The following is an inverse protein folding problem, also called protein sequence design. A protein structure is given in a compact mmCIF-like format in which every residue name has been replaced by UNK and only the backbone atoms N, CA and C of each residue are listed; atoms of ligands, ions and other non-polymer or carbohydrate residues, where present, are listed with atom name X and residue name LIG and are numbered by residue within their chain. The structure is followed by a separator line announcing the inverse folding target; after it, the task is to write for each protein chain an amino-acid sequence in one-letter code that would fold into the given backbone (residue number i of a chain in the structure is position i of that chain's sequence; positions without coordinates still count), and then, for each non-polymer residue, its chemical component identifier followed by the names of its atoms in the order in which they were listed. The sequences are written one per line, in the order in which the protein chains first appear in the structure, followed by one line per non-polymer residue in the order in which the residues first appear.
data_IF_467146413540
#
_entry.id   IF_467146413540
#
_cell.length_a   1.000
_cell.length_b   1.000
_cell.length_c   1.000
_cell.angle_alpha   90.00
_cell.angle_beta   90.00
_cell.angle_gamma   90.00
#
_symmetry.space_group_name_H-M   'P 1'
#
loop_
_entity.id
_entity.type
_entity.pdbx_description
1 polymer ?
#
# COMPACT_ATOMS: atom_id res chain seq x y z
N UNK A 1 -67.33 -3.12 -21.32
CA UNK A 1 -66.70 -3.42 -20.39
C UNK A 1 -65.51 -3.89 -20.77
N UNK A 2 -64.33 -3.21 -20.39
CA UNK A 2 -62.68 -3.32 -20.88
C UNK A 2 -62.13 -3.83 -20.17
N UNK A 3 -61.78 -5.43 -19.77
CA UNK A 3 -60.44 -5.40 -19.17
C UNK A 3 -59.17 -4.76 -19.86
N UNK A 4 -58.56 -4.22 -18.67
CA UNK A 4 -56.85 -3.69 -18.47
C UNK A 4 -56.66 -4.88 -18.02
N UNK A 5 -55.67 -5.65 -18.87
CA UNK A 5 -54.60 -6.16 -18.40
C UNK A 5 -53.29 -5.37 -18.24
N UNK A 6 -52.89 -5.60 -16.60
CA UNK A 6 -51.70 -4.97 -15.96
C UNK A 6 -50.58 -6.03 -16.20
N UNK A 7 -49.80 -5.73 -16.85
CA UNK A 7 -48.17 -6.46 -16.86
C UNK A 7 -47.81 -6.25 -15.95
N UNK A 8 -47.26 -6.66 -14.88
CA UNK A 8 -46.39 -6.94 -13.74
C UNK A 8 -44.82 -7.08 -14.46
N UNK A 9 -44.01 -6.37 -14.06
CA UNK A 9 -42.91 -6.51 -15.00
C UNK A 9 -42.01 -6.90 -13.41
N UNK A 10 -42.10 -7.75 -13.76
CA UNK A 10 -41.05 -8.67 -12.13
C UNK A 10 -39.75 -8.05 -12.64
N UNK A 11 -38.88 -7.20 -12.28
CA UNK A 11 -37.79 -6.90 -12.26
C UNK A 11 -36.58 -7.99 -11.40
N UNK A 12 -36.57 -9.07 -11.68
CA UNK A 12 -35.77 -9.98 -11.17
C UNK A 12 -33.98 -9.64 -10.93
N UNK A 13 -33.91 -8.73 -9.87
CA UNK A 13 -32.24 -8.68 -9.16
C UNK A 13 -31.85 -10.07 -9.22
N UNK A 14 -30.89 -10.50 -10.36
CA UNK A 14 -30.18 -11.00 -10.75
C UNK A 14 -29.27 -10.45 -9.65
N UNK A 15 -29.04 -10.99 -8.06
CA UNK A 15 -27.87 -11.10 -7.18
C UNK A 15 -26.64 -12.01 -7.62
N UNK A 16 -25.95 -11.11 -8.20
CA UNK A 16 -24.66 -11.78 -8.99
C UNK A 16 -23.96 -12.18 -7.83
N UNK A 17 -23.95 -13.46 -7.18
CA UNK A 17 -23.20 -14.34 -6.49
C UNK A 17 -21.71 -13.48 -6.33
N UNK A 18 -20.84 -12.79 -5.92
CA UNK A 18 -19.75 -12.27 -6.09
C UNK A 18 -19.09 -13.38 -6.07
N UNK A 19 -17.96 -13.49 -7.02
CA UNK A 19 -17.40 -15.13 -7.19
C UNK A 19 -16.06 -14.50 -6.30
N UNK A 20 -15.99 -15.54 -5.32
CA UNK A 20 -15.54 -15.72 -4.00
C UNK A 20 -13.82 -16.28 -4.58
N UNK A 21 -12.67 -15.62 -4.14
CA UNK A 21 -11.46 -16.62 -4.34
C UNK A 21 -11.30 -17.71 -3.52
N UNK A 22 -10.71 -18.67 -4.14
CA UNK A 22 -10.07 -20.25 -3.31
C UNK A 22 -8.86 -19.97 -2.54
N UNK A 23 -9.05 -19.07 -1.93
CA UNK A 23 -7.47 -18.66 -0.63
C UNK A 23 -6.81 -19.46 -1.28
N UNK A 24 -7.00 -20.46 -0.94
CA UNK A 24 -6.00 -22.07 -0.50
C UNK A 24 -5.24 -22.14 -1.93
N UNK A 25 -5.94 -22.33 -2.55
CA UNK A 25 -5.34 -22.52 -4.13
C UNK A 25 -4.53 -20.99 -4.62
N UNK A 26 -4.86 -19.61 -4.06
CA UNK A 26 -4.45 -18.50 -4.22
C UNK A 26 -2.83 -18.40 -3.61
N UNK A 27 -3.14 -19.35 -2.31
CA UNK A 27 -1.82 -19.19 -1.79
C UNK A 27 -0.89 -20.20 -1.95
N UNK A 28 -1.40 -21.34 -2.77
CA UNK A 28 -0.18 -22.46 -3.07
C UNK A 28 0.09 -21.95 -4.21
N UNK A 29 -0.61 -21.47 -5.30
CA UNK A 29 0.13 -20.39 -6.57
C UNK A 29 0.99 -19.63 -5.98
N UNK A 30 0.91 -18.49 -5.45
CA UNK A 30 1.38 -17.78 -5.11
C UNK A 30 2.82 -18.25 -4.62
N UNK A 31 3.11 -19.48 -3.64
CA UNK A 31 3.90 -19.74 -3.26
C UNK A 31 5.23 -20.71 -3.57
N UNK A 32 4.86 -21.22 -4.77
CA UNK A 32 5.14 -21.79 -6.28
C UNK A 32 5.68 -20.82 -6.62
N UNK A 33 5.20 -19.52 -6.88
CA UNK A 33 5.84 -18.73 -7.90
C UNK A 33 7.02 -17.52 -6.92
N UNK A 34 6.94 -17.63 -5.65
CA UNK A 34 8.21 -17.04 -4.47
C UNK A 34 9.18 -18.01 -4.58
N UNK A 35 8.66 -19.20 -4.55
CA UNK A 35 9.99 -20.36 -4.43
C UNK A 35 10.96 -20.09 -5.71
N UNK A 36 10.45 -19.50 -7.31
CA UNK A 36 11.38 -19.70 -8.27
C UNK A 36 11.97 -17.98 -7.95
N UNK A 37 11.01 -16.65 -7.00
CA UNK A 37 11.40 -15.66 -6.94
C UNK A 37 12.90 -15.72 -5.93
N UNK A 38 12.64 -16.60 -4.91
CA UNK A 38 13.75 -17.03 -3.91
C UNK A 38 15.13 -17.61 -4.84
N UNK A 39 14.51 -18.26 -5.73
CA UNK A 39 15.91 -18.56 -6.35
C UNK A 39 16.86 -17.65 -7.45
N UNK A 40 16.16 -16.64 -7.73
CA UNK A 40 16.15 -15.69 -8.53
C UNK A 40 17.13 -14.35 -7.75
N UNK A 41 16.52 -13.76 -6.25
CA UNK A 41 17.05 -13.73 -5.43
C UNK A 41 18.31 -13.87 -5.03
N UNK A 42 18.39 -15.46 -4.76
CA UNK A 42 20.14 -15.95 -4.18
C UNK A 42 20.72 -15.70 -5.21
N UNK A 43 20.53 -16.31 -6.95
CA UNK A 43 21.35 -16.29 -7.65
C UNK A 43 22.05 -14.46 -8.06
N UNK A 44 20.88 -13.95 -8.16
CA UNK A 44 21.43 -12.18 -7.93
C UNK A 44 22.52 -11.92 -7.03
N UNK A 45 22.52 -12.60 -5.99
CA UNK A 45 23.19 -12.15 -4.55
C UNK A 45 24.40 -12.51 -4.76
N UNK A 46 24.61 -13.75 -5.71
CA UNK A 46 25.74 -14.16 -5.75
C UNK A 46 26.46 -13.47 -6.67
N UNK A 47 25.85 -12.77 -7.47
CA UNK A 47 27.15 -11.53 -8.39
C UNK A 47 26.95 -10.03 -7.71
N UNK A 48 25.79 -9.55 -6.79
CA UNK A 48 26.38 -8.34 -6.04
C UNK A 48 25.40 -8.61 -4.76
N UNK A 49 26.24 -8.99 -3.91
CA UNK A 49 25.65 -9.00 -2.29
C UNK A 49 25.20 -8.28 -1.62
N UNK A 50 24.99 -6.73 -2.33
CA UNK A 50 24.37 -5.66 -1.66
C UNK A 50 23.19 -5.97 -1.66
N UNK A 51 22.43 -6.48 -3.08
CA UNK A 51 21.45 -6.02 -3.29
C UNK A 51 20.18 -7.54 -1.95
N UNK A 52 19.80 -6.60 -1.96
CA UNK A 52 18.71 -7.74 -0.50
C UNK A 52 16.94 -7.53 -1.36
N UNK A 53 16.66 -7.03 -1.63
CA UNK A 53 15.09 -7.13 -2.61
C UNK A 53 14.97 -7.28 -3.78
N UNK A 54 13.80 -8.13 -4.17
CA UNK A 54 13.93 -7.94 -5.42
C UNK A 54 12.82 -7.00 -5.79
N UNK A 55 12.45 -6.35 -6.58
CA UNK A 55 11.77 -5.18 -6.77
C UNK A 55 11.37 -4.97 -7.83
N UNK A 56 11.29 -5.77 -9.15
CA UNK A 56 10.21 -5.26 -10.06
C UNK A 56 10.73 -5.93 -11.29
N UNK A 57 10.44 -6.46 -12.53
CA UNK A 57 10.88 -6.59 -13.67
C UNK A 57 10.94 -5.60 -14.90
N UNK A 58 11.79 -4.84 -15.03
CA UNK A 58 11.87 -3.58 -16.42
C UNK A 58 13.05 -4.22 -17.47
N UNK A 59 11.82 -3.57 -18.85
CA UNK A 59 12.35 -4.37 -19.98
C UNK A 59 12.87 -5.63 -20.15
N UNK A 60 12.50 -6.53 -19.20
CA UNK A 60 12.60 -8.11 -19.66
C UNK A 60 13.95 -8.33 -18.46
N UNK A 61 14.27 -7.85 -17.51
CA UNK A 61 15.44 -7.46 -16.84
C UNK A 61 14.68 -7.52 -15.09
N UNK A 62 15.39 -8.52 -14.40
CA UNK A 62 14.70 -8.76 -12.99
C UNK A 62 16.09 -7.67 -12.44
N UNK A 63 15.06 -6.74 -11.52
CA UNK A 63 15.22 -5.62 -10.63
C UNK A 63 15.64 -6.16 -9.43
N UNK A 64 16.77 -6.03 -8.83
CA UNK A 64 17.10 -6.13 -7.05
C UNK A 64 17.81 -4.55 -7.02
N UNK A 65 17.23 -4.47 -5.43
CA UNK A 65 17.46 -2.95 -4.86
C UNK A 65 18.71 -3.38 -3.37
N UNK A 66 18.95 -2.47 -2.90
CA UNK A 66 20.05 -2.61 -1.90
C UNK A 66 19.04 -2.08 -0.85
N UNK A 67 18.89 -2.27 0.81
CA UNK A 67 18.45 -2.25 1.73
C UNK A 67 18.00 -1.01 1.89
N UNK A 68 18.63 0.23 1.31
CA UNK A 68 18.05 1.45 1.36
C UNK A 68 16.96 1.95 0.87
N UNK A 69 16.50 1.38 -0.64
CA UNK A 69 15.40 1.09 -1.25
C UNK A 69 13.81 1.63 -0.30
N UNK A 70 13.13 2.40 -0.38
CA UNK A 70 11.92 1.94 -0.20
C UNK A 70 11.01 0.59 -0.15
N UNK A 71 11.21 -0.13 -1.43
CA UNK A 71 10.78 -1.15 -1.22
C UNK A 71 11.00 -2.28 -1.06
N UNK A 72 12.33 -2.33 -0.53
CA UNK A 72 13.14 -3.33 0.67
C UNK A 72 12.56 -4.09 1.51
N UNK A 73 11.58 -3.60 2.23
CA UNK A 73 10.82 -3.98 3.02
C UNK A 73 9.64 -5.37 2.41
N UNK A 74 9.46 -5.35 1.44
CA UNK A 74 7.99 -5.75 0.84
C UNK A 74 8.40 -7.39 0.86
N UNK A 75 9.27 -8.27 -0.06
CA UNK A 75 9.55 -9.00 0.04
C UNK A 75 10.26 -9.97 0.83
N UNK A 76 11.06 -9.60 2.70
CA UNK A 76 10.55 -10.24 3.86
C UNK A 76 9.46 -10.52 4.37
N UNK A 77 8.60 -9.56 4.00
CA UNK A 77 7.22 -9.07 4.97
C UNK A 77 6.34 -10.13 4.27
N UNK A 78 6.39 -10.23 2.71
CA UNK A 78 5.43 -11.46 2.26
C UNK A 78 5.39 -12.35 3.05
N UNK A 79 6.83 -12.82 3.17
CA UNK A 79 7.44 -14.10 3.73
C UNK A 79 7.01 -14.43 4.73
N UNK A 80 6.75 -13.46 5.84
CA UNK A 80 5.99 -13.66 7.05
C UNK A 80 4.34 -13.68 6.70
N UNK A 81 3.78 -13.36 5.48
CA UNK A 81 2.45 -13.70 5.43
C UNK A 81 2.08 -15.03 4.88
N UNK A 82 3.68 -16.09 4.07
CA UNK A 82 3.63 -17.07 4.04
C UNK A 82 3.68 -17.93 5.26
N UNK A 83 4.31 -17.94 6.13
CA UNK A 83 4.64 -18.30 7.76
C UNK A 83 2.82 -18.04 8.29
N UNK A 84 2.56 -17.02 8.24
CA UNK A 84 1.75 -16.93 9.12
C UNK A 84 0.45 -17.73 8.32
N UNK A 85 0.27 -18.11 7.00
CA UNK A 85 -1.06 -18.43 6.26
C UNK A 85 -0.50 -20.18 6.90
N UNK A 86 0.85 -20.68 6.61
CA UNK A 86 1.10 -22.12 6.48
C UNK A 86 1.50 -22.86 7.69
N UNK A 87 2.43 -21.80 8.65
CA UNK A 87 3.20 -22.28 9.82
C UNK A 87 4.06 -22.52 9.22
N UNK A 88 4.60 -23.53 7.81
CA UNK A 88 5.87 -23.81 7.62
C UNK A 88 7.03 -23.73 7.58
N UNK A 89 7.61 -23.65 8.19
CA UNK A 89 9.07 -23.51 9.35
C UNK A 89 10.06 -23.67 8.05
N UNK A 90 10.02 -23.66 6.90
CA UNK A 90 10.38 -22.71 5.26
C UNK A 90 10.40 -21.72 5.10
N UNK A 91 8.97 -21.40 5.82
CA UNK A 91 8.34 -19.59 4.82
C UNK A 91 9.02 -18.57 6.81
N UNK A 92 8.99 -19.17 7.94
CA UNK A 92 9.65 -18.75 9.17
C UNK A 92 11.03 -18.25 8.68
N UNK A 93 11.95 -19.73 8.40
CA UNK A 93 13.51 -19.88 7.75
C UNK A 93 13.80 -18.31 7.14
N UNK A 94 12.92 -18.39 5.72
CA UNK A 94 13.17 -17.30 4.95
C UNK A 94 13.07 -16.31 5.13
N UNK A 95 11.94 -15.98 5.69
CA UNK A 95 11.09 -14.83 6.67
C UNK A 95 12.19 -13.57 7.10
N UNK A 96 12.83 -14.21 7.94
CA UNK A 96 14.21 -14.49 9.12
C UNK A 96 15.22 -13.84 8.28
N UNK A 97 15.82 -14.60 7.45
CA UNK A 97 16.86 -14.39 7.43
C UNK A 97 16.84 -13.24 6.20
N UNK A 98 15.69 -12.41 5.28
CA UNK A 98 15.53 -11.50 4.84
C UNK A 98 15.42 -10.62 5.41
N UNK A 99 14.74 -11.03 6.87
CA UNK A 99 14.46 -9.60 7.74
C UNK A 99 15.87 -9.15 8.32
N UNK A 100 16.57 -9.99 8.07
CA UNK A 100 17.89 -9.26 8.92
C UNK A 100 18.81 -8.42 8.00
N UNK A 101 18.52 -8.59 6.93
CA UNK A 101 19.08 -8.17 5.78
C UNK A 101 19.14 -6.29 5.78
N UNK A 102 17.74 -5.81 5.77
CA UNK A 102 17.12 -4.58 5.85
C UNK A 102 17.28 -4.02 7.30
N UNK A 103 17.95 -4.60 8.18
CA UNK A 103 17.95 -4.19 9.81
C UNK A 103 18.55 -3.26 10.13
N UNK A 104 19.71 -2.93 9.53
CA UNK A 104 20.65 -1.56 9.56
C UNK A 104 19.72 -0.31 9.22
N UNK A 105 18.46 -0.34 8.42
CA UNK A 105 17.51 0.29 7.88
C UNK A 105 16.70 1.61 9.01
N UNK A 106 17.16 0.18 10.50
CA UNK A 106 16.35 1.72 11.62
C UNK A 106 16.85 2.85 11.93
N UNK A 107 17.85 2.81 11.39
CA UNK A 107 18.87 4.04 11.67
C UNK A 107 18.82 5.32 10.36
N UNK A 108 17.98 4.76 9.50
CA UNK A 108 17.63 5.34 8.43
C UNK A 108 16.83 6.97 8.90
N UNK A 109 17.13 7.93 8.58
CA UNK A 109 16.60 9.46 8.62
C UNK A 109 16.57 10.12 7.33
N UNK A 110 17.21 9.61 6.38
CA UNK A 110 16.97 10.47 4.79
C UNK A 110 15.41 9.79 3.96
N UNK A 111 14.60 9.49 4.63
CA UNK A 111 13.32 9.00 4.09
C UNK A 111 12.28 8.24 5.11
N UNK A 112 10.71 8.92 4.68
CA UNK A 112 9.35 8.50 5.71
C UNK A 112 9.59 7.21 5.91
N UNK A 113 10.12 6.37 4.66
CA UNK A 113 9.53 4.70 3.97
C UNK A 113 9.84 4.06 5.02
N UNK A 114 9.85 4.23 6.31
CA UNK A 114 10.33 3.24 7.61
C UNK A 114 9.46 2.59 7.71
N UNK A 115 8.44 2.49 8.02
CA UNK A 115 6.50 1.76 7.74
C UNK A 115 7.23 0.72 6.58
N UNK A 116 7.24 1.22 5.83
CA UNK A 116 7.24 0.17 4.51
C UNK A 116 8.35 -0.80 4.75
N UNK A 117 10.04 -0.26 4.99
CA UNK A 117 11.45 -0.92 5.02
C UNK A 117 11.28 -1.51 6.32
N UNK A 118 10.76 -1.24 7.52
CA UNK A 118 10.85 -1.76 8.27
C UNK A 118 9.38 -2.65 9.44
N UNK A 119 8.74 -1.73 9.50
CA UNK A 119 7.63 -2.21 10.12
C UNK A 119 6.73 -3.13 9.53
N UNK A 120 6.90 -3.17 7.90
CA UNK A 120 6.28 -4.19 7.44
C UNK A 120 6.90 -5.64 7.77
N UNK A 121 8.37 -6.24 7.84
CA UNK A 121 8.84 -7.29 8.27
C UNK A 121 9.05 -7.66 9.49
N UNK A 122 9.95 -6.45 10.44
CA UNK A 122 9.86 -6.74 11.50
C UNK A 122 8.32 -6.55 12.48
N UNK A 123 8.02 -5.51 11.86
CA UNK A 123 6.30 -6.10 12.68
C UNK A 123 5.44 -7.18 12.46
N UNK A 124 5.48 -7.75 11.13
CA UNK A 124 4.74 -8.93 11.33
C UNK A 124 5.39 -10.03 11.86
N UNK A 125 7.31 -9.93 11.72
CA UNK A 125 7.89 -11.14 12.59
C UNK A 125 7.58 -11.03 13.86
N UNK A 126 7.72 -9.85 14.54
CA UNK A 126 6.86 -9.53 16.17
C UNK A 126 5.89 -10.07 16.19
N UNK A 127 4.76 -10.21 15.57
CA UNK A 127 3.50 -10.46 15.65
C UNK A 127 3.49 -11.68 15.95
N UNK A 128 4.24 -12.73 14.83
CA UNK A 128 3.95 -13.70 15.02
C UNK A 128 4.90 -14.50 15.59
N UNK A 129 5.53 -14.10 16.21
CA UNK A 129 7.14 -14.74 17.07
C UNK A 129 6.93 -14.73 18.68
N UNK A 130 6.49 -12.96 18.98
CA UNK A 130 7.26 -12.45 20.21
C UNK A 130 8.78 -11.72 20.28
N UNK A 131 9.17 -12.16 19.01
CA UNK A 131 10.58 -11.55 19.63
C UNK A 131 10.69 -10.56 19.77
N UNK A 132 11.87 -10.27 20.84
CA UNK A 132 11.53 -8.86 21.79
C UNK A 132 12.82 -8.13 20.52
N UNK A 133 13.87 -8.75 20.16
CA UNK A 133 15.30 -8.45 19.28
C UNK A 133 13.82 -7.44 18.70
N UNK A 134 13.24 -7.78 17.95
CA UNK A 134 12.16 -7.29 16.62
C UNK A 134 11.52 -6.02 17.12
N UNK A 135 11.06 -6.23 18.13
CA UNK A 135 10.79 -4.91 18.83
C UNK A 135 11.67 -3.63 19.46
N UNK A 136 12.96 -4.24 19.44
CA UNK A 136 13.60 -3.07 19.76
C UNK A 136 14.25 -2.11 18.69
N UNK A 137 13.95 -3.14 17.29
CA UNK A 137 14.14 -2.95 15.97
C UNK A 137 13.18 -1.50 15.53
N UNK A 138 11.95 -2.17 15.73
CA UNK A 138 10.63 -1.37 15.63
C UNK A 138 10.57 0.24 16.49
N UNK A 139 11.44 0.18 17.23
CA UNK A 139 11.40 0.93 18.22
C UNK A 139 12.24 2.33 18.25
N UNK A 140 13.68 1.80 17.29
CA UNK A 140 14.68 2.49 16.93
C UNK A 140 14.09 2.92 15.21
N UNK A 141 13.65 2.60 14.79
CA UNK A 141 13.11 2.96 13.43
C UNK A 141 11.85 3.74 13.78
N UNK A 142 10.99 3.46 14.81
CA UNK A 142 10.11 4.99 15.01
C UNK A 142 10.85 6.46 15.58
N UNK A 143 11.85 6.04 16.39
CA UNK A 143 12.75 7.15 16.84
C UNK A 143 13.49 7.83 15.64
N UNK A 144 13.80 6.91 14.55
CA UNK A 144 14.65 7.60 13.73
C UNK A 144 13.51 8.43 12.59
N UNK A 145 12.42 8.01 12.39
CA UNK A 145 11.10 8.74 11.72
C UNK A 145 10.54 9.91 12.05
N UNK A 146 10.74 9.76 13.20
CA UNK A 146 10.38 11.00 14.41
C UNK A 146 11.10 12.33 13.90
N UNK A 147 12.38 12.19 13.62
CA UNK A 147 13.20 12.90 13.71
C UNK A 147 12.91 14.31 12.27
N UNK A 148 12.05 13.66 11.74
CA UNK A 148 11.52 14.12 10.13
C UNK A 148 10.13 14.84 10.36
N UNK A 149 10.09 14.80 11.54
CA UNK A 149 8.57 16.09 12.45
C UNK A 149 9.34 17.05 12.36
N UNK A 150 8.41 17.76 11.70
CA UNK A 150 8.49 19.48 11.74
C UNK A 150 7.10 20.25 12.69
N UNK A 151 7.70 20.54 13.74
CA UNK A 151 6.89 21.34 14.92
C UNK A 151 6.07 22.42 14.34
N UNK A 152 6.53 22.69 13.43
CA UNK A 152 6.34 24.56 12.36
C UNK A 152 4.91 24.10 12.07
N UNK A 153 5.62 23.11 10.85
CA UNK A 153 4.42 22.62 9.71
C UNK A 153 3.22 21.46 10.26
N UNK A 154 3.83 20.62 11.28
CA UNK A 154 3.12 19.54 11.64
C UNK A 154 2.74 18.38 11.14
N UNK A 155 4.10 18.10 10.51
CA UNK A 155 4.02 16.92 9.46
C UNK A 155 5.61 16.63 9.56
N UNK A 156 5.74 15.10 9.08
CA UNK A 156 7.02 14.51 8.89
C UNK A 156 7.35 14.32 6.98
N UNK A 157 8.67 15.18 6.74
CA UNK A 157 9.08 15.30 5.53
C UNK A 157 9.14 13.50 4.72
N UNK A 158 8.96 14.09 3.66
CA UNK A 158 9.16 12.33 3.02
C UNK A 158 10.53 12.16 2.38
N UNK A 159 11.58 12.92 1.35
CA UNK A 159 12.15 12.93 1.34
C UNK A 159 13.28 14.34 1.32
N UNK A 160 14.87 14.31 0.90
CA UNK A 160 15.42 15.72 1.47
C UNK A 160 16.39 15.36 -0.49
N UNK A 161 16.16 15.08 -1.09
CA UNK A 161 16.90 15.16 -2.64
C UNK A 161 15.84 16.08 -3.37
N UNK A 162 16.07 17.11 -4.57
CA UNK A 162 15.53 18.04 -5.65
C UNK A 162 14.95 18.88 -4.75
N UNK A 163 16.41 19.78 -3.71
CA UNK A 163 15.81 21.02 -2.93
C UNK A 163 15.82 22.25 -3.51
N UNK A 164 16.10 22.27 -4.79
CA UNK A 164 15.78 23.20 -5.56
C UNK A 164 13.91 23.37 -5.66
N UNK A 165 13.73 22.11 -5.91
CA UNK A 165 12.15 22.11 -6.36
C UNK A 165 11.33 22.00 -5.22
N UNK A 166 11.70 21.28 -4.00
CA UNK A 166 10.81 21.21 -2.76
C UNK A 166 11.44 21.31 -1.45
N UNK A 167 10.85 22.39 -0.61
CA UNK A 167 11.74 22.92 0.45
C UNK A 167 11.29 21.86 1.72
N UNK A 168 10.47 21.35 1.75
CA UNK A 168 9.96 20.28 2.55
C UNK A 168 8.19 19.77 1.77
N UNK A 169 8.71 18.53 1.02
CA UNK A 169 8.01 17.86 0.61
C UNK A 169 7.15 16.88 1.12
N UNK A 170 5.99 16.65 1.18
CA UNK A 170 5.47 15.49 2.09
C UNK A 170 3.96 14.60 1.01
N UNK A 171 4.05 13.75 0.68
CA UNK A 171 3.62 12.98 0.13
C UNK A 171 2.37 12.02 0.45
N UNK A 172 1.53 12.13 -0.01
CA UNK A 172 0.10 10.94 0.31
C UNK A 172 0.36 9.19 1.17
N UNK A 173 1.25 9.29 0.85
CA UNK A 173 1.93 7.68 1.12
C UNK A 173 2.49 8.12 2.55
N UNK A 174 3.13 8.80 2.98
CA UNK A 174 3.65 9.31 4.29
C UNK A 174 2.31 8.43 5.77
N UNK A 175 1.14 8.39 5.54
CA UNK A 175 0.13 7.84 5.45
C UNK A 175 0.20 6.72 6.29
N UNK A 176 0.56 5.66 5.39
CA UNK A 176 1.46 4.31 5.26
C UNK A 176 2.32 3.90 6.49
N UNK A 177 3.15 5.15 6.93
CA UNK A 177 4.63 5.09 7.72
C UNK A 177 4.00 5.36 8.60
N UNK A 178 2.93 5.79 9.04
CA UNK A 178 2.22 6.42 10.59
C UNK A 178 1.85 5.26 11.37
N UNK A 179 1.72 3.91 10.64
CA UNK A 179 1.48 2.41 11.63
C UNK A 179 2.79 2.45 12.50
N UNK A 180 3.84 2.66 11.81
CA UNK A 180 5.58 2.24 12.79
C UNK A 180 4.97 2.93 14.53
N UNK A 181 4.22 4.68 14.18
CA UNK A 181 4.57 5.53 15.31
C UNK A 181 3.62 5.15 16.13
N UNK A 182 2.40 4.44 15.57
CA UNK A 182 1.20 4.01 16.80
C UNK A 182 2.12 2.53 17.02
N UNK A 183 2.63 1.62 16.65
CA UNK A 183 3.12 0.83 17.24
C UNK A 183 3.90 0.83 18.10
N UNK A 184 5.01 1.97 17.64
CA UNK A 184 6.23 2.29 18.93
C UNK A 184 5.72 2.41 20.56
N UNK A 185 4.18 3.34 20.27
CA UNK A 185 3.65 4.01 20.91
C UNK A 185 2.99 3.31 22.23
N UNK A 186 2.47 1.93 21.61
CA UNK A 186 1.79 0.77 22.22
C UNK A 186 3.23 -0.24 23.25
N UNK A 187 4.11 -0.25 22.34
CA UNK A 187 5.22 -0.50 22.81
C UNK A 187 5.98 -0.03 23.67
N UNK A 188 6.26 1.22 24.04
CA UNK A 188 6.98 1.47 25.11
C UNK A 188 6.16 2.31 26.21
N UNK A 189 4.54 3.00 25.54
CA UNK A 189 4.36 3.91 26.36
C UNK A 189 4.75 5.36 26.37
N UNK A 190 5.20 5.66 25.31
CA UNK A 190 5.84 7.00 24.92
C UNK A 190 4.59 7.80 24.05
N UNK A 191 3.63 8.73 24.83
CA UNK A 191 2.99 9.76 23.86
C UNK A 191 3.61 10.20 22.89
N UNK A 192 4.68 10.38 22.48
CA UNK A 192 5.24 11.49 21.68
C UNK A 192 5.05 10.66 20.08
N UNK A 193 5.42 9.46 20.06
CA UNK A 193 5.02 8.74 18.68
C UNK A 193 3.72 9.08 17.84
N UNK A 194 2.84 8.98 18.83
CA UNK A 194 1.06 9.07 18.85
C UNK A 194 1.24 10.48 18.29
N UNK A 195 1.41 11.33 19.13
CA UNK A 195 1.14 12.75 18.88
C UNK A 195 1.73 13.18 17.34
N UNK A 196 2.59 12.64 17.18
CA UNK A 196 3.74 13.21 15.73
C UNK A 196 2.34 12.57 14.80
N UNK A 197 2.45 11.38 15.01
CA UNK A 197 1.73 10.44 13.90
C UNK A 197 0.09 11.30 13.98
N UNK A 198 -0.73 11.47 14.95
CA UNK A 198 -1.80 12.30 14.45
C UNK A 198 -2.04 13.76 14.01
N UNK A 199 -0.59 14.01 14.71
CA UNK A 199 -0.42 15.38 13.94
C UNK A 199 -0.53 15.59 12.34
N UNK A 200 0.17 14.47 11.87
CA UNK A 200 0.77 14.31 10.34
C UNK A 200 -0.38 14.02 9.72
N UNK A 201 -1.67 13.36 10.71
CA UNK A 201 -3.08 12.66 9.86
C UNK A 201 -4.01 14.02 9.66
N UNK A 202 -4.08 14.71 10.91
CA UNK A 202 -4.72 15.81 10.73
C UNK A 202 -4.57 17.18 9.93
N UNK A 203 -3.15 17.25 9.66
CA UNK A 203 -2.67 18.50 8.71
C UNK A 203 -3.00 17.56 7.28
N UNK A 204 -2.85 16.53 6.86
CA UNK A 204 -2.67 16.06 5.94
C UNK A 204 -4.41 15.49 4.94
N UNK A 205 -5.27 15.51 5.93
CA UNK A 205 -6.61 15.59 6.04
C UNK A 205 -7.45 16.99 5.60
N UNK A 206 -6.47 17.99 6.08
CA UNK A 206 -6.79 19.55 5.93
C UNK A 206 -6.13 20.33 4.46
N UNK A 207 -5.14 19.07 3.82
CA UNK A 207 -4.29 19.85 2.92
C UNK A 207 -3.88 19.34 1.66
N UNK A 208 -4.34 17.93 1.71
CA UNK A 208 -3.80 16.97 0.85
C UNK A 208 -4.81 16.55 0.05
N UNK A 209 -6.19 17.03 0.47
CA UNK A 209 -7.71 16.10 -0.34
C UNK A 209 -8.57 17.81 -0.55
N UNK A 210 -9.53 17.42 -1.86
CA UNK A 210 -9.85 17.92 -2.47
C UNK A 210 -11.56 17.36 -1.98
N UNK A 211 -12.67 18.14 -2.31
CA UNK A 211 -14.23 17.86 -1.62
C UNK A 211 -14.43 16.82 -2.31
N UNK A 212 -13.97 16.49 -3.07
CA UNK A 212 -14.41 14.99 -3.59
C UNK A 212 -13.61 14.09 -3.05
N UNK A 213 -12.84 13.93 -2.15
CA UNK A 213 -11.63 13.26 -1.56
C UNK A 213 -10.91 12.63 -2.37
N UNK A 214 -10.66 13.22 -3.87
CA UNK A 214 -9.28 12.75 -4.12
C UNK A 214 -8.16 13.81 -3.43
N UNK A 215 -6.74 12.50 -3.62
CA UNK A 215 -5.72 13.55 -3.07
C UNK A 215 -4.50 14.01 -3.87
N UNK A 216 -4.10 15.35 -3.41
CA UNK A 216 -2.93 15.74 -4.09
C UNK A 216 -1.99 14.88 -3.99
N UNK A 217 -0.53 14.45 -4.57
CA UNK A 217 0.38 13.60 -3.84
C UNK A 217 1.07 14.53 -3.84
N UNK A 218 1.95 15.79 -3.76
CA UNK A 218 2.50 16.45 -2.75
C UNK A 218 2.14 17.78 -2.63
N UNK A 219 2.20 17.51 -1.31
CA UNK A 219 2.14 19.35 -0.52
C UNK A 219 3.75 19.61 -0.01
N UNK A 220 4.13 20.84 -0.46
CA UNK A 220 5.53 21.46 0.09
C UNK A 220 5.36 22.57 0.91
N UNK A 221 5.68 22.89 1.93
CA UNK A 221 5.49 23.60 3.31
C UNK A 221 6.61 24.17 3.30
N UNK A 222 5.82 25.90 4.01
CA UNK A 222 6.94 26.65 4.51
C UNK A 222 7.71 25.98 5.84
N UNK A 223 8.91 25.61 6.40
CA UNK A 223 8.79 24.86 7.66
C UNK A 223 9.63 26.46 8.66
N UNK A 224 10.26 27.37 8.06
CA UNK A 224 11.38 28.46 8.43
C UNK A 224 10.03 30.00 9.22
N UNK A 225 8.85 29.95 8.63
CA UNK A 225 7.91 31.01 8.84
C UNK A 225 6.40 30.83 9.54
N UNK A 226 6.15 29.78 8.77
CA UNK A 226 4.61 29.86 8.77
C UNK A 226 3.69 28.38 9.09
N UNK A 227 4.66 27.33 8.79
CA UNK A 227 4.04 25.95 8.09
C UNK A 227 3.16 25.92 7.16
N UNK A 228 2.88 27.11 6.08
CA UNK A 228 1.81 27.08 5.44
C UNK A 228 2.19 26.28 4.11
N UNK A 229 1.20 25.97 3.22
CA UNK A 229 1.62 25.44 2.03
C UNK A 229 2.04 26.36 1.15
N UNK A 230 3.47 25.86 0.50
CA UNK A 230 3.78 26.90 -0.26
C UNK A 230 3.39 26.33 -2.11
N UNK A 231 3.44 24.99 -2.19
CA UNK A 231 2.47 24.34 -3.78
C UNK A 231 1.79 22.98 -3.11
N UNK A 232 0.67 23.02 -4.12
CA UNK A 232 0.18 21.52 -4.38
C UNK A 232 1.05 20.93 -5.80
N UNK A 233 1.37 19.95 -5.55
CA UNK A 233 1.86 19.02 -6.69
C UNK A 233 1.68 17.67 -7.00
N UNK A 234 2.74 17.21 -8.12
CA UNK A 234 2.50 15.74 -8.46
C UNK A 234 4.19 15.45 -8.59
N UNK A 235 4.28 13.99 -8.28
CA UNK A 235 5.49 13.46 -8.52
C UNK A 235 5.44 12.19 -9.60
N UNK A 236 4.60 11.42 -8.98
CA UNK A 236 3.81 10.09 -9.97
C UNK A 236 2.90 10.09 -10.32
N UNK A 237 1.98 11.52 -10.13
CA UNK A 237 0.46 11.54 -10.84
C UNK A 237 0.71 11.88 -12.63
N UNK A 238 -0.57 11.92 -13.21
CA UNK A 238 -0.63 12.55 -14.66
C UNK A 238 -0.34 14.29 -14.40
N UNK A 239 -1.02 14.69 -13.67
CA UNK A 239 -0.66 16.39 -13.02
C UNK A 239 -0.56 16.82 -11.76
N UNK A 240 -0.48 17.49 -11.33
CA UNK A 240 -0.49 18.37 -10.52
C UNK A 240 -2.15 18.34 -9.94
N UNK A 241 -3.47 18.40 -10.67
CA UNK A 241 -4.50 18.28 -9.82
C UNK A 241 -5.33 16.85 -10.57
N UNK A 242 -4.26 16.39 -10.79
CA UNK A 242 -5.24 14.78 -10.52
C UNK A 242 -4.77 14.14 -9.90
N UNK A 243 -5.70 12.92 -9.71
CA UNK A 243 -5.45 11.89 -8.64
C UNK A 243 -4.97 10.34 -9.33
N UNK A 244 -3.71 10.07 -8.42
CA UNK A 244 -2.86 9.06 -9.17
C UNK A 244 -3.33 8.15 -8.49
N UNK A 245 -3.74 7.05 -9.05
CA UNK A 245 -4.17 6.02 -8.21
C UNK A 245 -3.81 4.89 -7.21
N UNK A 246 -2.70 4.67 -7.13
CA UNK A 246 -1.66 4.57 -5.62
C UNK A 246 -1.86 5.27 -4.45
N UNK A 247 -1.65 6.70 -5.17
CA UNK A 247 -1.89 7.89 -3.89
C UNK A 247 -3.27 7.54 -3.19
N UNK A 248 -4.20 7.55 -4.07
CA UNK A 248 -5.31 7.16 -3.28
C UNK A 248 -6.09 5.80 -2.47
N UNK A 249 -5.34 4.59 -3.04
CA UNK A 249 -4.93 3.42 -2.30
C UNK A 249 -4.27 3.64 -0.79
N UNK A 250 -3.23 4.11 -0.81
CA UNK A 250 -2.34 5.04 0.62
C UNK A 250 -3.11 5.21 1.10
N UNK A 251 -4.33 6.21 0.58
CA UNK A 251 -4.81 7.11 1.65
C UNK A 251 -5.42 6.38 1.96
N UNK A 252 -6.72 5.62 1.44
CA UNK A 252 -7.92 4.76 2.38
C UNK A 252 -6.99 4.00 3.29
N UNK A 253 -5.89 3.05 2.95
CA UNK A 253 -5.14 2.39 3.93
C UNK A 253 -4.76 2.98 5.09
N UNK A 254 -4.43 4.26 4.91
CA UNK A 254 -3.51 5.26 5.63
C UNK A 254 -4.73 5.29 6.63
N UNK A 255 -5.96 6.28 6.40
CA UNK A 255 -6.85 6.67 7.02
C UNK A 255 -7.70 5.23 7.61
N UNK A 256 -7.86 4.48 7.38
CA UNK A 256 -8.49 2.53 7.77
C UNK A 256 -7.33 2.81 9.04
N UNK A 257 -6.28 2.59 9.25
CA UNK A 257 -4.93 2.59 10.18
C UNK A 257 -4.84 3.21 11.04
N UNK A 258 -5.48 4.83 10.54
CA UNK A 258 -5.10 5.82 11.45
C UNK A 258 -6.37 5.93 12.33
N UNK A 259 -8.03 5.73 12.03
CA UNK A 259 -9.08 4.96 12.56
C UNK A 259 -8.82 3.83 13.39
N UNK A 260 -8.76 2.85 13.22
CA UNK A 260 -8.22 1.62 14.20
C UNK A 260 -7.05 1.94 15.15
N UNK A 261 -6.51 2.95 15.09
CA UNK A 261 -5.59 2.87 16.31
C UNK A 261 -5.89 4.53 17.36
N UNK A 262 -6.49 5.11 16.43
CA UNK A 262 -7.01 6.05 17.66
C UNK A 262 -8.47 6.16 18.01
N UNK A 263 -9.37 5.64 16.97
CA UNK A 263 -11.01 5.45 17.37
C UNK A 263 -11.64 6.73 17.09
N UNK A 264 -10.68 8.18 16.16
CA UNK A 264 -11.10 9.13 15.54
C UNK A 264 -11.80 9.34 14.45
N UNK A 265 -12.91 9.44 14.90
CA UNK A 265 -14.48 9.31 13.77
C UNK A 265 -13.95 10.40 12.31
N UNK A 266 -13.44 11.21 12.47
CA UNK A 266 -13.10 12.16 11.65
C UNK A 266 -12.17 11.12 10.31
N UNK A 267 -11.37 10.39 11.15
CA UNK A 267 -10.16 9.32 10.05
C UNK A 267 -11.41 8.54 9.31
N UNK A 268 -12.16 8.19 10.05
CA UNK A 268 -13.15 6.59 9.77
C UNK A 268 -14.02 7.68 8.15
N UNK A 269 -14.67 8.86 8.28
CA UNK A 269 -15.33 9.52 7.79
C UNK A 269 -14.35 9.65 5.92
N UNK A 270 -12.76 10.13 6.83
CA UNK A 270 -11.89 10.35 5.65
C UNK A 270 -12.16 9.31 4.80
N UNK A 271 -11.76 8.10 5.64
CA UNK A 271 -11.58 6.30 4.86
C UNK A 271 -12.90 6.22 4.01
N UNK A 272 -14.05 6.41 4.71
CA UNK A 272 -15.39 6.24 3.87
C UNK A 272 -15.44 7.36 2.50
N UNK A 273 -15.12 8.69 2.91
CA UNK A 273 -14.80 9.61 1.76
C UNK A 273 -14.18 9.12 0.77
N UNK A 274 -12.77 8.72 0.95
CA UNK A 274 -11.95 8.07 -0.39
C UNK A 274 -12.36 6.97 -0.82
N UNK A 275 -12.90 5.85 -0.27
CA UNK A 275 -13.51 5.03 -0.71
C UNK A 275 -14.82 4.82 -1.40
N UNK A 276 -15.58 6.32 -1.19
CA UNK A 276 -16.51 6.73 -2.18
C UNK A 276 -15.99 6.89 -3.69
N UNK A 277 -14.70 7.93 -3.23
CA UNK A 277 -14.09 8.02 -4.42
C UNK A 277 -13.66 7.23 -5.06
N UNK A 278 -12.86 6.20 -4.78
CA UNK A 278 -12.12 5.50 -5.70
C UNK A 278 -13.83 4.45 -6.23
N UNK A 279 -14.30 3.88 -5.20
CA UNK A 279 -15.63 3.03 -5.98
C UNK A 279 -16.52 3.80 -6.89
N UNK A 280 -16.58 4.58 -6.71
CA UNK A 280 -17.71 5.76 -7.68
C UNK A 280 -16.98 5.96 -8.80
N UNK A 281 -15.61 5.84 -9.12
CA UNK A 281 -15.03 6.77 -10.18
C UNK A 281 -15.66 5.48 -11.45
N UNK A 282 -16.05 6.86 -12.45
CA UNK A 282 -16.12 5.99 -13.69
C UNK A 282 -15.58 5.54 -15.05
N UNK A 283 -14.37 5.65 -14.16
CA UNK A 283 -13.02 5.64 -15.32
C UNK A 283 -12.62 4.33 -14.63
N UNK A 284 -13.08 4.09 -13.39
CA UNK A 284 -12.55 2.48 -13.17
C UNK A 284 -13.27 1.27 -13.70
N UNK A 285 -12.18 0.32 -14.65
CA UNK A 285 -13.10 -0.57 -15.11
C UNK A 285 -13.74 -1.70 -14.28
N UNK A 286 -14.56 -1.89 -15.29
CA UNK A 286 -15.54 -3.27 -14.79
C UNK A 286 -14.96 -4.19 -13.03
N UNK A 287 -13.70 -4.85 -13.53
CA UNK A 287 -12.99 -5.70 -12.79
C UNK A 287 -12.70 -4.88 -11.29
N UNK A 288 -12.54 -3.96 -11.36
CA UNK A 288 -12.21 -2.87 -10.27
C UNK A 288 -10.70 -2.75 -9.97
N UNK A 289 -10.03 -2.77 -11.27
CA UNK A 289 -8.61 -2.46 -11.03
C UNK A 289 -8.07 -0.78 -12.07
N UNK A 290 -8.27 -0.44 -11.26
CA UNK A 290 -7.73 1.36 -12.03
C UNK A 290 -6.98 1.20 -12.56
N UNK A 291 -6.90 2.43 -13.97
CA UNK A 291 -5.36 2.79 -14.21
C UNK A 291 -4.88 3.57 -13.54
N UNK A 292 -3.54 3.81 -14.00
CA UNK A 292 -2.75 4.25 -13.01
C UNK A 292 -3.00 5.59 -12.98
N UNK A 293 -3.88 6.66 -13.40
CA UNK A 293 -4.34 7.63 -12.49
C UNK A 293 -5.68 7.82 -13.36
N UNK A 294 -6.31 8.46 -12.25
CA UNK A 294 -7.93 8.67 -12.39
C UNK A 294 -8.20 9.54 -13.78
N UNK A 295 -7.51 10.39 -13.82
CA UNK A 295 -7.36 11.80 -14.56
C UNK A 295 -6.37 11.73 -16.52
N UNK A 296 -5.72 10.82 -16.12
CA UNK A 296 -5.00 10.29 -17.74
C UNK A 296 -6.07 10.52 -18.86
N UNK A 297 -6.01 11.58 -19.52
CA UNK A 297 -7.30 11.65 -20.46
C UNK A 297 -6.75 10.66 -21.65
N UNK A 298 -6.02 9.86 -21.75
CA UNK A 298 -5.72 8.77 -22.34
C UNK A 298 -6.45 7.28 -21.79
N UNK A 299 -7.44 7.52 -21.42
CA UNK A 299 -8.11 6.55 -20.41
C UNK A 299 -8.71 6.04 -21.74
N UNK A 300 -9.48 4.70 -22.35
CA UNK A 300 -8.51 3.67 -21.64
C UNK A 300 -7.45 3.05 -21.89
N UNK A 301 -6.94 3.49 -23.12
CA UNK A 301 -5.24 3.13 -23.83
C UNK A 301 -4.18 3.49 -22.87
N UNK A 302 -4.37 3.51 -21.41
CA UNK A 302 -3.28 3.28 -20.81
C UNK A 302 -3.06 2.43 -19.85
N UNK A 303 -1.71 2.41 -18.89
CA UNK A 303 -1.86 0.76 -17.97
C UNK A 303 -2.56 1.11 -16.68
N UNK A 304 -2.69 -0.35 -16.26
CA UNK A 304 -3.23 -0.27 -15.15
C UNK A 304 -2.64 -0.32 -14.20
N UNK A 305 -3.13 -0.35 -12.85
CA UNK A 305 -2.26 -0.62 -11.66
C UNK A 305 -2.70 -1.18 -10.50
N UNK A 306 -2.34 -2.69 -10.98
CA UNK A 306 -2.73 -3.95 -9.66
C UNK A 306 -2.42 -3.72 -8.64
N UNK A 307 -0.97 -3.00 -8.37
CA UNK A 307 -0.44 -2.25 -6.92
C UNK A 307 -1.66 -1.71 -5.96
N UNK A 308 -2.16 -0.64 -7.25
CA UNK A 308 -3.08 0.28 -6.10
C UNK A 308 -4.20 -0.99 -5.59
N UNK A 309 -4.94 -1.99 -6.60
CA UNK A 309 -5.98 -2.96 -6.33
C UNK A 309 -5.59 -3.44 -5.38
N UNK A 310 -4.32 -4.08 -5.14
CA UNK A 310 -4.19 -4.96 -4.26
C UNK A 310 -4.25 -3.84 -2.35
N UNK A 311 -3.71 -2.89 -3.09
CA UNK A 311 -3.73 -2.25 -1.41
C UNK A 311 -5.20 -1.87 -1.14
N UNK A 312 -5.89 -1.64 -2.45
CA UNK A 312 -7.39 -1.03 -1.95
C UNK A 312 -8.26 -2.27 -1.67
N UNK A 313 -8.45 -2.87 -2.08
CA UNK A 313 -8.62 -4.42 -1.27
C UNK A 313 -8.29 -4.78 -0.31
N UNK A 314 -7.34 -4.45 0.25
CA UNK A 314 -6.81 -5.34 1.60
C UNK A 314 -7.48 -3.90 2.70
N UNK A 315 -7.12 -2.47 2.10
CA UNK A 315 -7.96 -1.46 2.83
C UNK A 315 -9.39 -1.82 3.18
N UNK A 316 -10.11 -1.99 2.21
CA UNK A 316 -11.63 -2.43 2.10
C UNK A 316 -11.74 -3.23 3.08
N UNK A 317 -11.24 -4.35 3.18
CA UNK A 317 -11.35 -5.20 3.90
C UNK A 317 -11.31 -4.94 5.57
N UNK A 318 -10.33 -4.33 5.74
CA UNK A 318 -10.50 -3.41 7.43
C UNK A 318 -11.62 -2.81 7.38
N UNK A 319 -11.78 -1.13 6.42
CA UNK A 319 -12.46 -0.32 7.16
C UNK A 319 -14.17 -1.01 6.75
N UNK A 320 -14.50 -2.24 6.25
CA UNK A 320 -15.39 -2.78 5.94
C UNK A 320 -15.60 -3.56 7.47
N UNK A 321 -14.81 -3.68 8.52
CA UNK A 321 -14.87 -3.87 10.13
C UNK A 321 -15.29 -2.57 11.31
N UNK A 322 -15.28 -1.48 10.52
CA UNK A 322 -15.54 -0.47 11.08
C UNK A 322 -16.99 0.30 10.76
N UNK A 323 -16.58 0.46 9.09
CA UNK A 323 -17.54 1.35 9.13
C UNK A 323 -19.39 0.89 8.59
N UNK A 324 -19.88 1.83 8.48
CA UNK A 324 -21.71 1.22 8.39
C UNK A 324 -22.49 1.01 6.44
N UNK A 325 -20.96 0.96 5.63
CA UNK A 325 -20.91 0.46 4.58
C UNK A 325 -20.42 -0.89 4.55
N UNK A 326 -20.11 -1.47 5.91
CA UNK A 326 -19.55 -2.83 5.45
C UNK A 326 -19.57 -3.80 4.39
N UNK A 327 -21.25 -4.02 3.89
CA UNK A 327 -21.37 -4.72 2.89
C UNK A 327 -20.83 -4.32 1.50
N UNK A 328 -21.13 -3.49 1.45
CA UNK A 328 -20.46 -2.75 -0.02
C UNK A 328 -19.20 -2.89 0.14
N UNK A 329 -18.27 -2.46 1.05
CA UNK A 329 -16.77 -2.46 1.37
C UNK A 329 -16.30 -3.75 0.53
N UNK A 330 -16.94 -5.13 1.53
CA UNK A 330 -16.54 -6.38 1.47
C UNK A 330 -17.05 -6.91 0.12
N UNK A 331 -17.74 -6.43 -0.49
CA UNK A 331 -18.38 -7.03 -1.96
C UNK A 331 -17.42 -6.54 -2.82
N UNK A 332 -16.83 -5.11 -2.92
CA UNK A 332 -15.84 -4.51 -4.05
C UNK A 332 -14.36 -5.18 -3.26
N UNK A 333 -14.08 -5.13 -2.24
CA UNK A 333 -12.70 -6.12 -2.11
C UNK A 333 -12.93 -7.92 -2.67
N UNK A 334 -14.37 -8.03 -2.49
CA UNK A 334 -14.22 -9.85 -3.03
C UNK A 334 -13.91 -9.58 -4.55
N UNK A 335 -14.48 -8.42 -5.05
CA UNK A 335 -14.56 -8.23 -6.95
C UNK A 335 -13.55 -7.95 -6.84
N UNK A 336 -12.28 -7.12 -6.58
CA UNK A 336 -10.66 -6.84 -6.98
C UNK A 336 -10.40 -7.74 -6.38
N UNK A 337 -10.26 -8.64 -5.88
CA UNK A 337 -9.19 -10.19 -4.96
C UNK A 337 -9.26 -10.90 -6.28
N UNK A 338 -10.93 -10.83 -6.57
CA UNK A 338 -10.97 -12.56 -7.41
C UNK A 338 -10.43 -11.89 -8.92
N UNK A 339 -10.63 -10.55 -9.46
CA UNK A 339 -9.93 -9.68 -10.76
C UNK A 339 -8.32 -10.06 -10.61
N UNK A 340 -7.79 -10.26 -9.14
CA UNK A 340 -6.14 -9.87 -9.03
C UNK A 340 -5.85 -11.52 -9.33
N UNK A 341 -6.62 -12.48 -8.72
CA UNK A 341 -6.24 -13.59 -8.37
C UNK A 341 -6.69 -14.45 -10.05
N UNK A 342 -7.30 -14.18 -11.03
CA UNK A 342 -7.98 -14.78 -12.47
C UNK A 342 -6.81 -14.13 -13.35
N UNK A 343 -7.15 -12.67 -13.64
CA UNK A 343 -6.68 -12.02 -14.81
C UNK A 343 -5.09 -11.35 -14.33
N UNK A 344 -4.62 -11.30 -13.30
CA UNK A 344 -3.44 -10.37 -13.07
C UNK A 344 -2.26 -11.25 -12.13
N UNK A 345 -2.66 -12.52 -12.12
CA UNK A 345 -1.44 -13.32 -11.49
C UNK A 345 -0.39 -13.57 -13.06
N UNK A 346 0.86 -13.41 -12.75
CA UNK A 346 1.63 -14.13 -13.34
C UNK A 346 1.43 -15.60 -13.58
N UNK A 347 1.65 -16.60 -14.86
CA UNK A 347 1.58 -17.77 -14.76
C UNK A 347 3.19 -18.29 -13.89
N UNK A 348 3.01 -19.37 -13.34
CA UNK A 348 3.98 -20.10 -13.05
C UNK A 348 5.25 -19.94 -13.77
N UNK A 349 6.46 -19.79 -13.21
CA UNK A 349 7.74 -19.48 -13.99
C UNK A 349 7.56 -17.97 -14.80
N UNK A 350 6.70 -17.54 -15.02
CA UNK A 350 7.18 -16.06 -15.44
C UNK A 350 7.14 -15.24 -15.04
N UNK A 351 7.69 -13.93 -15.32
CA UNK A 351 7.94 -12.73 -14.26
C UNK A 351 8.80 -13.07 -13.22
N UNK A 352 10.01 -13.87 -13.51
CA UNK A 352 11.34 -13.99 -12.65
C UNK A 352 10.35 -14.48 -11.12
N UNK A 353 9.63 -15.06 -11.12
CA UNK A 353 8.61 -15.24 -9.64
C UNK A 353 7.64 -14.38 -9.10
N UNK A 354 7.32 -13.26 -9.90
CA UNK A 354 6.64 -12.01 -8.94
C UNK A 354 5.39 -12.82 -9.06
N UNK A 355 4.13 -12.69 -8.01
CA UNK A 355 3.11 -13.03 -8.08
C UNK A 355 1.90 -12.27 -9.02
N UNK A 356 1.91 -10.89 -8.99
CA UNK A 356 1.09 -10.21 -9.62
C UNK A 356 1.63 -9.57 -10.77
N UNK A 357 0.84 -9.28 -12.35
CA UNK A 357 1.84 -8.10 -13.32
C UNK A 357 0.52 -7.24 -13.66
N UNK A 358 0.91 -5.92 -14.38
CA UNK A 358 -0.10 -5.19 -14.44
C UNK A 358 0.48 -3.88 -13.76
N UNK A 359 1.10 -3.67 -13.12
CA UNK A 359 1.52 -2.44 -11.63
C UNK A 359 1.91 -1.34 -12.59
N UNK A 360 1.64 -0.20 -12.05
CA UNK A 360 2.24 0.95 -12.86
C UNK A 360 3.19 2.03 -11.73
N UNK A 361 4.86 1.50 -11.23
CA UNK A 361 5.40 2.26 -10.55
C UNK A 361 5.44 3.81 -10.49
N UNK A 362 6.05 4.24 -11.19
CA UNK A 362 6.28 5.70 -11.97
C UNK A 362 6.33 6.12 -13.65
N UNK A 363 5.11 6.50 -14.03
CA UNK A 363 5.03 6.58 -15.29
C UNK A 363 5.54 7.97 -15.85
N UNK A 364 5.14 9.04 -15.02
CA UNK A 364 6.43 10.36 -15.44
C UNK A 364 7.75 9.90 -15.38
N UNK A 365 8.48 9.08 -14.61
CA UNK A 365 9.71 8.79 -14.85
C UNK A 365 10.00 7.72 -15.53
N UNK A 366 8.77 7.14 -16.49
CA UNK A 366 9.09 6.67 -17.91
C UNK A 366 9.44 5.08 -17.18
N UNK A 367 9.33 4.79 -16.06
CA UNK A 367 9.84 3.31 -15.33
C UNK A 367 9.05 2.77 -14.92
N UNK A 368 8.83 1.18 -14.82
CA UNK A 368 7.70 0.22 -14.07
C UNK A 368 6.43 0.29 -14.27
N UNK A 369 6.58 0.74 -16.15
CA UNK A 369 5.31 0.85 -16.76
C UNK A 369 4.90 -0.58 -17.19
N UNK A 370 3.24 -0.79 -16.86
CA UNK A 370 2.95 -2.13 -16.82
C UNK A 370 3.75 -3.53 -15.92
N UNK A 371 4.22 -3.56 -15.61
CA UNK A 371 5.09 -4.70 -14.84
C UNK A 371 4.38 -5.18 -13.45
N UNK A 372 5.30 -6.11 -12.93
CA UNK A 372 5.12 -6.92 -11.58
C UNK A 372 5.93 -6.15 -10.67
N UNK A 373 5.84 -5.88 -9.20
CA UNK A 373 6.16 -4.95 -8.38
C UNK A 373 6.08 -5.46 -6.92
N UNK A 374 6.65 -5.55 -6.23
CA UNK A 374 7.08 -6.73 -4.75
C UNK A 374 5.86 -5.93 -3.98
N UNK A 375 5.56 -4.69 -4.09
CA UNK A 375 4.32 -4.40 -3.16
C UNK A 375 3.21 -4.73 -3.47
N UNK A 376 2.90 -4.61 -5.13
CA UNK A 376 1.22 -5.66 -5.35
C UNK A 376 1.52 -6.82 -4.68
N UNK A 377 2.68 -7.41 -4.67
CA UNK A 377 2.65 -8.89 -4.05
C UNK A 377 2.24 -9.02 -2.55
N UNK A 378 2.77 -8.11 -1.95
CA UNK A 378 2.54 -8.01 -0.65
C UNK A 378 1.05 -7.54 -0.26
N UNK A 379 0.13 -6.91 -0.94
CA UNK A 379 -0.74 -6.74 -0.47
C UNK A 379 -1.57 -7.29 -1.03
N UNK A 380 -1.54 -7.96 -2.21
CA UNK A 380 -2.49 -9.09 -2.62
C UNK A 380 -2.59 -10.28 -1.75
N UNK A 381 -0.86 -10.85 -1.13
CA UNK A 381 -1.43 -11.98 -0.03
C UNK A 381 -1.85 -11.25 1.18
N UNK A 382 -1.76 -10.25 1.46
CA UNK A 382 -2.29 -9.22 2.87
C UNK A 382 -3.87 -9.22 2.64
N UNK A 383 -4.07 -9.05 1.25
CA UNK A 383 -6.18 -8.54 0.82
C UNK A 383 -6.64 -10.42 1.15
N UNK A 384 -5.65 -11.73 0.67
CA UNK A 384 -6.19 -12.94 0.59
C UNK A 384 -6.25 -13.03 2.01
N UNK A 385 -5.43 -12.48 3.35
CA UNK A 385 -5.74 -12.95 4.42
C UNK A 385 -6.85 -12.49 5.16
N UNK A 386 -7.11 -11.24 4.87
CA UNK A 386 -7.90 -9.98 5.24
C UNK A 386 -9.49 -11.01 5.13
N UNK A 387 -9.28 -11.49 3.79
CA UNK A 387 -11.09 -12.36 2.69
C UNK A 387 -11.26 -13.38 3.62
N UNK A 388 -10.20 -13.97 4.41
CA UNK A 388 -11.23 -15.05 5.45
C UNK A 388 -12.36 -14.42 6.57
#
# INVERSE_FOLDING_TARGET
MKIKMMFLCALSFNLANAQKVNVKQAFASAAKQTDILIKNVDSARLIKPNLVSPRTVEKGQFKMVVSRDWTSGFFPAELWYFYQYTKDKKWFNLARKYTEDIKKEQYNRGTHDLGFMIYGPFGNGYRLTGDTAYKAVIIQAAKSLSTRFNKTAGVLKSWDHNGDKWKYPVIIDNMMNLELLFEATKMTGDSSFYKIAVSHADHTIKNHFRPDFSSYHVIDYDTLKSGNILQKLTAQGYANESAWARGQAWALYGYTLCFRETKNKAYLAQADGIAGFILNSKVTPADGIPYWDYNDPNIPNVSRDASAAAITASALYELAKYSGNAKKYKAAADKILYSLSTKYTSKIGDNYGFILEHSTGHRPAKSEIDVPINYADYYYLEALLRSK
#
